data_IF_201691248270
#
_entry.id   IF_201691248270
#
_cell.length_a   1.000
_cell.length_b   1.000
_cell.length_c   1.000
_cell.angle_alpha   90.00
_cell.angle_beta   90.00
_cell.angle_gamma   90.00
#
_symmetry.space_group_name_H-M   'P 1'
#
loop_
_entity.id
_entity.type
_entity.pdbx_description
1 polymer ?
#
# COMPACT_ATOMS: atom_id res chain seq x y z
N UNK A 1 -83.05 1.06 -30.49
CA UNK A 1 -81.84 1.76 -30.23
C UNK A 1 -80.93 1.52 -28.94
N UNK A 2 -80.09 1.14 -29.27
CA UNK A 2 -79.33 1.02 -28.10
C UNK A 2 -77.69 1.30 -28.09
N UNK A 3 -77.73 2.52 -27.45
CA UNK A 3 -76.16 3.00 -27.41
C UNK A 3 -75.28 2.22 -26.76
N UNK A 4 -74.26 1.81 -27.68
CA UNK A 4 -73.22 0.94 -26.53
C UNK A 4 -72.26 2.13 -26.56
N UNK A 5 -72.04 2.34 -24.80
CA UNK A 5 -70.84 2.67 -24.06
C UNK A 5 -69.29 2.31 -23.76
N UNK A 6 -68.42 2.74 -25.00
CA UNK A 6 -67.29 2.02 -24.84
C UNK A 6 -66.17 2.76 -23.53
N UNK A 7 -66.33 1.53 -23.03
CA UNK A 7 -65.03 1.91 -21.88
C UNK A 7 -63.71 1.88 -22.45
N UNK A 8 -63.06 3.43 -22.06
CA UNK A 8 -61.61 3.25 -22.39
C UNK A 8 -61.12 3.27 -21.07
N UNK A 9 -60.08 1.92 -21.06
CA UNK A 9 -59.19 2.17 -20.33
C UNK A 9 -57.89 2.47 -20.35
N UNK A 10 -57.63 3.67 -19.79
CA UNK A 10 -56.31 4.21 -20.03
C UNK A 10 -55.23 3.26 -18.85
N UNK A 11 -54.01 2.65 -19.69
CA UNK A 11 -53.03 1.94 -18.99
C UNK A 11 -52.00 3.35 -18.95
N UNK A 12 -51.95 3.62 -17.31
CA UNK A 12 -50.92 4.39 -16.87
C UNK A 12 -49.43 3.46 -16.48
N UNK A 13 -48.34 3.71 -17.54
CA UNK A 13 -47.20 3.14 -17.59
C UNK A 13 -46.03 4.21 -16.80
N UNK A 14 -46.15 3.19 -15.34
CA UNK A 14 -45.52 4.00 -14.30
C UNK A 14 -43.77 3.57 -14.79
N UNK A 15 -43.01 4.07 -15.20
CA UNK A 15 -41.98 3.93 -15.53
C UNK A 15 -40.90 3.79 -14.53
N UNK A 16 -40.89 2.63 -13.99
CA UNK A 16 -39.32 2.58 -12.76
C UNK A 16 -38.16 2.70 -13.59
N UNK A 17 -37.39 4.39 -12.83
CA UNK A 17 -36.30 4.34 -13.48
C UNK A 17 -35.23 4.09 -12.11
N UNK A 18 -34.68 2.97 -12.51
CA UNK A 18 -33.32 2.33 -11.71
C UNK A 18 -32.28 3.31 -11.78
N UNK A 19 -32.10 4.16 -10.78
CA UNK A 19 -30.77 4.54 -10.53
C UNK A 19 -30.11 3.59 -9.98
N UNK A 20 -29.21 2.97 -11.07
CA UNK A 20 -27.81 2.24 -10.87
C UNK A 20 -27.03 3.67 -10.31
N UNK A 21 -26.75 3.42 -8.82
CA UNK A 21 -25.87 3.83 -8.08
C UNK A 21 -24.36 3.30 -8.55
N UNK A 22 -23.44 3.81 -9.34
CA UNK A 22 -22.38 3.23 -9.76
C UNK A 22 -21.34 3.96 -8.52
N UNK A 23 -20.80 2.72 -7.89
CA UNK A 23 -20.36 3.08 -6.68
C UNK A 23 -18.64 3.36 -7.35
N UNK A 24 -18.24 4.57 -7.28
CA UNK A 24 -16.99 4.69 -7.82
C UNK A 24 -15.94 3.98 -6.84
N UNK A 25 -15.47 2.85 -6.99
CA UNK A 25 -14.52 2.64 -6.06
C UNK A 25 -13.21 3.13 -6.63
N UNK A 26 -12.68 4.59 -6.04
CA UNK A 26 -12.20 5.68 -6.14
C UNK A 26 -10.52 4.39 -5.96
N UNK A 27 -9.66 4.33 -6.71
CA UNK A 27 -8.74 3.84 -7.23
C UNK A 27 -7.69 4.63 -6.18
N UNK A 28 -7.28 4.26 -4.93
CA UNK A 28 -6.17 5.38 -4.46
C UNK A 28 -4.57 5.25 -5.55
N UNK A 29 -4.74 6.60 -5.36
CA UNK A 29 -3.45 7.30 -6.24
C UNK A 29 -2.40 6.90 -5.22
N UNK A 30 -0.91 5.69 -5.34
CA UNK A 30 -0.42 5.88 -4.78
C UNK A 30 0.73 7.37 -4.68
N UNK A 31 1.26 7.52 -3.49
CA UNK A 31 1.71 8.50 -3.50
C UNK A 31 3.22 8.08 -4.06
N UNK A 32 4.11 8.94 -4.47
CA UNK A 32 5.45 8.85 -4.83
C UNK A 32 6.06 9.57 -4.01
N UNK A 33 6.12 10.52 -2.99
CA UNK A 33 6.86 10.78 -2.15
C UNK A 33 6.51 10.30 -0.54
N UNK A 34 7.71 10.94 0.20
CA UNK A 34 7.80 10.47 1.77
C UNK A 34 7.39 11.40 2.64
N UNK A 35 6.31 11.24 3.20
CA UNK A 35 5.58 12.05 4.26
C UNK A 35 5.71 11.24 5.89
N UNK A 36 6.02 12.28 6.59
CA UNK A 36 5.63 12.07 7.98
C UNK A 36 6.42 11.16 8.48
N UNK A 37 8.20 10.73 7.82
CA UNK A 37 8.99 9.35 8.00
C UNK A 37 9.88 10.13 8.73
N UNK A 38 10.41 9.43 9.66
CA UNK A 38 11.94 9.26 10.13
C UNK A 38 12.20 7.85 10.12
N UNK A 39 13.96 7.97 9.31
CA UNK A 39 14.54 6.52 9.36
C UNK A 39 16.05 7.08 9.39
N UNK A 40 16.83 6.26 10.37
CA UNK A 40 18.14 6.29 10.95
C UNK A 40 18.75 5.04 10.50
N UNK A 41 19.75 4.46 10.07
CA UNK A 41 20.72 3.83 9.75
C UNK A 41 21.25 3.17 11.10
N UNK A 42 20.98 2.22 11.44
CA UNK A 42 21.62 1.24 13.08
C UNK A 42 23.09 0.89 12.77
N UNK A 43 23.54 -0.07 11.33
CA UNK A 43 24.54 -0.52 11.19
C UNK A 43 24.05 -0.80 9.71
N UNK A 44 25.59 -0.95 8.98
CA UNK A 44 26.03 -1.22 8.14
C UNK A 44 27.38 -2.05 7.66
N UNK A 45 27.09 -3.55 7.04
CA UNK A 45 28.13 -3.81 6.95
C UNK A 45 28.63 -3.90 5.12
N UNK A 46 29.50 -3.36 4.94
CA UNK A 46 30.31 -3.70 3.39
C UNK A 46 30.40 -5.05 3.31
N UNK A 47 29.70 -5.40 2.01
CA UNK A 47 30.10 -7.32 1.81
C UNK A 47 30.68 -7.22 0.97
N UNK A 48 31.39 -6.17 0.25
CA UNK A 48 32.69 -6.43 -0.58
C UNK A 48 34.29 -6.83 0.34
N UNK A 49 33.83 -6.74 1.42
CA UNK A 49 34.94 -7.23 2.54
C UNK A 49 34.39 -8.58 2.84
N UNK A 50 33.45 -9.14 2.59
CA UNK A 50 33.37 -10.12 3.83
C UNK A 50 33.20 -11.24 2.25
N UNK A 51 32.49 -11.07 1.42
CA UNK A 51 31.60 -12.18 0.11
C UNK A 51 32.23 -11.50 -1.15
N UNK A 52 32.99 -12.40 -1.71
CA UNK A 52 33.56 -12.37 -3.02
C UNK A 52 32.16 -11.89 -4.30
N UNK A 53 32.30 -11.49 -4.99
CA UNK A 53 31.97 -10.89 -6.31
C UNK A 53 30.87 -10.12 -5.79
N UNK A 54 30.38 -9.34 -4.81
CA UNK A 54 29.84 -8.61 -4.34
C UNK A 54 29.97 -7.17 -4.17
N UNK A 55 30.19 -6.47 -5.16
CA UNK A 55 31.08 -4.64 -5.24
C UNK A 55 29.62 -3.75 -4.74
N UNK A 56 29.84 -2.69 -4.34
CA UNK A 56 29.26 -1.71 -3.80
C UNK A 56 27.77 -2.46 -3.13
N UNK A 57 27.52 -3.04 -2.43
CA UNK A 57 26.70 -3.71 -1.41
C UNK A 57 27.32 -3.58 0.10
N UNK A 58 25.91 -3.13 0.73
CA UNK A 58 26.11 -2.91 2.42
C UNK A 58 24.57 -4.14 2.37
N UNK A 59 24.84 -5.03 3.80
CA UNK A 59 23.83 -5.39 5.03
C UNK A 59 23.64 -4.23 5.73
N UNK A 60 22.56 -3.40 5.42
CA UNK A 60 22.07 -2.32 6.48
C UNK A 60 21.43 -2.80 7.02
N UNK A 61 21.24 -2.61 8.16
CA UNK A 61 19.79 -2.24 9.01
C UNK A 61 19.41 -0.84 9.45
N UNK A 62 18.47 -0.49 9.58
CA UNK A 62 17.59 1.10 9.36
C UNK A 62 16.60 0.99 10.55
N UNK A 63 16.01 1.55 11.50
CA UNK A 63 14.97 1.93 12.00
C UNK A 63 14.31 2.75 11.27
N UNK A 64 13.28 3.00 10.60
CA UNK A 64 11.99 3.85 10.63
C UNK A 64 10.63 3.79 11.23
N UNK A 65 10.08 5.35 11.44
CA UNK A 65 9.00 5.43 12.15
C UNK A 65 7.90 6.66 11.32
N UNK A 66 6.67 6.09 10.69
CA UNK A 66 5.62 6.98 10.35
C UNK A 66 4.81 7.45 11.33
N UNK A 67 4.67 8.81 11.48
CA UNK A 67 4.19 9.51 12.40
C UNK A 67 2.48 9.20 11.37
N UNK A 68 1.17 9.05 12.21
CA UNK A 68 0.19 9.10 11.73
C UNK A 68 0.12 9.59 10.18
N UNK A 69 -0.82 9.34 9.62
CA UNK A 69 -0.70 9.96 7.87
C UNK A 69 0.31 9.95 7.41
N UNK A 70 1.54 9.16 7.86
CA UNK A 70 2.87 8.87 7.39
C UNK A 70 3.18 8.06 5.81
N UNK A 71 4.01 7.87 5.29
CA UNK A 71 3.95 7.39 4.49
C UNK A 71 5.27 6.61 3.42
N UNK A 72 5.51 6.50 2.91
CA UNK A 72 6.68 5.51 2.55
C UNK A 72 6.21 5.71 0.94
N UNK A 73 6.61 6.70 -0.38
CA UNK A 73 6.00 6.71 -1.63
C UNK A 73 6.23 5.16 -2.39
N UNK A 74 5.76 5.37 -3.54
CA UNK A 74 5.96 4.05 -4.62
C UNK A 74 7.44 3.41 -4.95
N UNK A 75 7.54 2.74 -4.87
CA UNK A 75 8.87 2.09 -4.98
C UNK A 75 8.95 0.53 -5.19
N UNK A 76 10.33 0.12 -5.78
CA UNK A 76 10.33 -1.79 -5.63
C UNK A 76 11.60 -1.93 -4.85
N UNK A 77 11.60 -3.39 -4.87
CA UNK A 77 13.18 -3.66 -4.06
C UNK A 77 13.80 -4.81 -4.95
N UNK A 78 13.60 -3.90 -6.77
CA UNK A 78 14.34 -5.21 -7.20
C UNK A 78 15.87 -5.64 -6.99
N UNK A 79 16.53 -4.44 -6.71
CA UNK A 79 18.22 -4.24 -6.64
C UNK A 79 18.42 -4.45 -4.83
N UNK A 80 17.42 -4.07 -4.19
CA UNK A 80 17.59 -3.95 -2.63
C UNK A 80 16.35 -4.86 -2.09
N UNK A 81 16.80 -6.00 -1.82
CA UNK A 81 16.04 -7.17 -1.26
C UNK A 81 15.81 -6.73 0.28
N UNK A 82 14.46 -6.56 1.22
CA UNK A 82 14.42 -6.06 2.06
C UNK A 82 13.48 -7.04 3.38
N UNK A 83 14.03 -7.49 4.30
CA UNK A 83 13.22 -7.84 5.29
C UNK A 83 12.81 -7.10 6.81
N UNK A 84 11.51 -6.90 6.63
CA UNK A 84 10.67 -5.47 7.39
C UNK A 84 10.19 -6.51 8.83
N UNK A 85 10.74 -5.99 10.12
CA UNK A 85 10.00 -6.60 11.32
C UNK A 85 9.47 -4.99 12.24
N UNK A 86 8.17 -5.19 12.45
CA UNK A 86 7.35 -4.04 12.51
C UNK A 86 7.51 -4.41 14.39
N UNK A 87 7.92 -3.45 14.90
CA UNK A 87 8.32 -3.03 16.15
C UNK A 87 6.80 -2.92 17.16
N UNK A 88 6.08 -1.92 16.45
CA UNK A 88 5.15 -0.72 17.38
C UNK A 88 3.97 -0.42 16.40
N UNK A 89 3.23 -0.59 16.41
CA UNK A 89 1.85 -0.59 15.46
C UNK A 89 1.25 -0.94 14.21
N UNK A 90 0.62 -1.12 13.25
CA UNK A 90 0.11 -1.61 12.02
C UNK A 90 0.87 -0.81 11.39
N UNK A 91 1.20 -1.31 10.08
CA UNK A 91 1.92 -1.01 9.26
C UNK A 91 1.27 -1.52 7.71
N UNK A 92 0.28 -0.20 7.16
CA UNK A 92 -0.52 -0.78 5.97
C UNK A 92 0.38 -0.83 4.86
N UNK A 93 0.37 -2.15 3.99
CA UNK A 93 1.36 -2.45 2.68
C UNK A 93 0.68 -2.38 1.47
N UNK A 94 0.61 -1.61 0.39
CA UNK A 94 -0.23 -1.61 -0.69
C UNK A 94 0.56 -2.10 -1.96
N UNK A 95 0.21 -3.06 -2.74
CA UNK A 95 1.08 -3.50 -4.16
C UNK A 95 0.45 -2.96 -5.29
N UNK A 96 1.02 -2.75 -6.09
CA UNK A 96 0.79 -2.13 -7.73
C UNK A 96 -0.09 -2.97 -8.29
N UNK A 97 -0.94 -4.46 -7.75
CA UNK A 97 -1.81 -5.04 -8.11
C UNK A 97 -3.03 -4.69 -7.97
N UNK A 98 -3.24 -3.41 -6.90
CA UNK A 98 -4.40 -3.31 -6.26
C UNK A 98 -4.49 -4.02 -4.64
N UNK A 99 -3.95 -5.15 -4.08
CA UNK A 99 -4.02 -5.89 -3.37
C UNK A 99 -3.40 -5.06 -1.53
N UNK A 100 -3.75 -5.47 -0.39
CA UNK A 100 -3.07 -4.15 0.70
C UNK A 100 -3.28 -5.56 1.76
N UNK A 101 -2.20 -5.75 2.46
CA UNK A 101 -1.94 -6.28 3.88
C UNK A 101 -1.23 -5.04 4.75
N UNK A 102 -1.54 -5.96 5.57
CA UNK A 102 -1.81 -5.03 7.26
C UNK A 102 -0.50 -6.05 8.25
N UNK A 103 0.32 -5.43 8.88
CA UNK A 103 1.14 -6.03 9.45
C UNK A 103 1.48 -5.21 10.75
N UNK A 104 1.37 -6.18 11.91
CA UNK A 104 1.05 -4.95 13.39
C UNK A 104 2.52 -5.75 14.02
N UNK A 105 2.73 -5.38 15.38
CA UNK A 105 3.70 -5.26 16.13
C UNK A 105 3.88 -6.74 16.13
N UNK A 106 5.39 -7.28 16.22
CA UNK A 106 5.89 -8.45 16.01
C UNK A 106 5.69 -9.34 14.67
N UNK A 107 5.01 -8.91 13.53
CA UNK A 107 5.30 -9.25 12.36
C UNK A 107 5.89 -8.94 11.80
N UNK A 108 6.60 -9.82 10.56
CA UNK A 108 7.55 -9.77 9.53
C UNK A 108 7.20 -10.35 8.45
N UNK A 109 7.71 -9.60 7.27
CA UNK A 109 7.55 -9.80 5.81
C UNK A 109 9.06 -9.51 5.25
N UNK A 110 8.56 -9.85 3.65
CA UNK A 110 10.16 -9.41 2.75
C UNK A 110 9.25 -8.87 1.79
N UNK A 111 10.30 -8.00 1.29
CA UNK A 111 9.70 -7.06 0.18
C UNK A 111 11.76 -7.54 -1.04
N UNK A 112 10.65 -7.89 -2.02
CA UNK A 112 11.96 -8.17 -2.86
C UNK A 112 11.02 -8.34 -4.78
N UNK A 113 12.33 -8.38 -5.24
CA UNK A 113 11.56 -8.31 -6.88
C UNK A 113 11.37 -6.84 -7.19
N UNK A 114 10.61 -6.48 -9.19
CA UNK A 114 10.35 -5.76 -9.64
C UNK A 114 9.02 -5.32 -9.27
N UNK A 115 8.17 -5.95 -8.28
CA UNK A 115 6.48 -6.00 -7.64
C UNK A 115 7.39 -4.27 -7.35
N UNK A 116 6.20 -3.14 -7.74
CA UNK A 116 5.97 -1.83 -6.57
C UNK A 116 5.05 -1.89 -5.56
N UNK A 117 5.51 -1.30 -4.57
CA UNK A 117 4.22 -0.73 -3.26
C UNK A 117 4.93 0.31 -2.94
N UNK A 118 3.92 1.09 -1.97
CA UNK A 118 3.90 1.69 -0.74
C UNK A 118 3.60 1.20 0.29
N UNK A 119 3.99 1.90 1.50
CA UNK A 119 3.43 1.76 2.83
C UNK A 119 3.02 3.08 3.59
N UNK A 120 2.00 2.75 4.52
CA UNK A 120 1.58 3.98 5.20
C UNK A 120 1.36 3.30 6.47
N UNK A 121 0.70 4.58 7.72
CA UNK A 121 0.39 4.32 8.93
C UNK A 121 -0.88 5.22 8.60
N UNK A 122 -2.38 4.20 8.75
CA UNK A 122 -3.79 4.81 8.81
C UNK A 122 -4.15 4.73 10.05
N UNK A 123 -3.06 4.37 10.71
CA UNK A 123 -3.69 4.60 12.59
C UNK A 123 -3.44 5.61 13.24
N UNK A 124 -3.53 6.12 14.64
CA UNK A 124 -3.95 7.47 15.12
C UNK A 124 -2.62 7.33 16.07
N UNK A 125 -1.30 6.29 16.25
CA UNK A 125 -0.17 6.30 16.83
C UNK A 125 0.46 5.75 15.89
N UNK A 126 2.02 6.39 16.29
CA UNK A 126 3.15 5.96 15.07
C UNK A 126 3.44 4.51 15.19
N UNK A 127 3.99 4.51 13.82
CA UNK A 127 4.43 3.17 13.37
C UNK A 127 6.15 2.80 13.90
N UNK A 128 6.95 2.01 14.12
CA UNK A 128 7.89 1.82 14.20
C UNK A 128 8.40 0.32 13.81
N UNK A 129 9.41 0.68 12.78
CA UNK A 129 10.03 -1.03 12.39
C UNK A 129 11.49 -0.53 11.66
N UNK A 130 11.99 -2.30 11.85
CA UNK A 130 13.28 -2.57 11.49
C UNK A 130 13.02 -3.42 9.82
N UNK A 131 14.32 -2.46 9.29
CA UNK A 131 14.38 -2.61 7.77
C UNK A 131 16.00 -3.35 7.50
N UNK A 132 16.01 -4.89 7.19
CA UNK A 132 16.94 -4.96 7.17
C UNK A 132 17.26 -5.68 5.79
N UNK A 133 18.24 -4.63 5.02
CA UNK A 133 18.82 -4.76 3.77
C UNK A 133 20.27 -5.07 2.67
N UNK A 134 19.71 -5.57 1.82
CA UNK A 134 21.35 -5.14 1.14
C UNK A 134 21.33 -4.32 -0.07
N UNK A 135 21.55 -3.42 0.57
CA UNK A 135 21.70 -1.60 -0.26
C UNK A 135 22.59 -1.32 -1.28
N UNK A 136 22.15 -1.03 -1.98
CA UNK A 136 23.19 -0.98 -3.15
C UNK A 136 23.87 0.88 -2.77
N UNK A 137 24.84 0.89 -2.64
CA UNK A 137 25.65 2.01 -2.10
C UNK A 137 25.92 3.18 -3.64
N UNK A 138 25.50 4.15 -3.46
CA UNK A 138 25.96 4.72 -4.78
C UNK A 138 27.42 5.33 -5.19
#
# INVERSE_FOLDING_TARGET
>A
MAAKMGLRVAASFAGLAFFLAGVVLGQEIAPTDYKLVQEQVLVAIDLAQEIDDVENRELRVSRATLAPNGHIGLHSHRADPTIVYVLEGILTNHHDDGTTEEFRAGQVFAEFGPRSHWVENKGPTPVTFIAANIHRRD
#
